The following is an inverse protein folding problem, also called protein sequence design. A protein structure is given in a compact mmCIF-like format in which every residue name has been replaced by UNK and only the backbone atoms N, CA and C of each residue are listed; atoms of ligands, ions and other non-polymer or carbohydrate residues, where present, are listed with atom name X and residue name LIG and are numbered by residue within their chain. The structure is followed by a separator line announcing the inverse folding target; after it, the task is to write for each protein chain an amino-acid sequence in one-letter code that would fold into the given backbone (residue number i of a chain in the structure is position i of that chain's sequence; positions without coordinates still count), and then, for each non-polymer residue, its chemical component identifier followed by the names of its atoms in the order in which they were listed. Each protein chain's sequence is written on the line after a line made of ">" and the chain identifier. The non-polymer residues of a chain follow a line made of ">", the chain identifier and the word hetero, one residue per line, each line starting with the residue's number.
data_IF_718717302330
#
_entry.id   IF_718717302330
#
_cell.length_a   1.000
_cell.length_b   1.000
_cell.length_c   1.000
_cell.angle_alpha   90.00
_cell.angle_beta   90.00
_cell.angle_gamma   90.00
#
_symmetry.space_group_name_H-M   'P 1'
#
loop_
_entity.id
_entity.type
_entity.pdbx_description
1 polymer ?
#
# COMPACT_ATOMS: atom_id res chain seq x y z
N UNK A 1 -15.55 -9.50 -16.21
CA UNK A 1 -15.25 -7.94 -17.09
C UNK A 1 -14.05 -7.27 -16.43
N UNK A 2 -13.37 -7.40 -16.74
CA UNK A 2 -12.07 -6.67 -16.38
C UNK A 2 -10.66 -6.29 -17.23
N UNK A 3 -10.09 -5.32 -18.17
CA UNK A 3 -9.17 -5.73 -18.77
C UNK A 3 -8.99 -4.21 -19.71
N UNK A 4 -9.24 -2.85 -18.64
CA UNK A 4 -9.33 -1.71 -19.76
C UNK A 4 -9.04 -0.48 -18.38
N UNK A 5 -8.05 -0.74 -16.94
CA UNK A 5 -7.29 -0.07 -16.15
C UNK A 5 -5.97 0.16 -16.44
N UNK A 6 -5.23 -0.70 -16.82
CA UNK A 6 -3.89 -0.41 -17.35
C UNK A 6 -3.47 0.79 -18.13
N UNK A 7 -4.09 0.89 -19.29
CA UNK A 7 -3.79 2.13 -20.03
C UNK A 7 -3.96 3.37 -20.03
N UNK A 8 -5.44 3.64 -18.73
CA UNK A 8 -5.35 4.40 -17.62
C UNK A 8 -4.42 5.44 -16.69
N UNK A 9 -3.55 4.44 -15.90
CA UNK A 9 -2.87 4.77 -15.21
C UNK A 9 -1.31 5.30 -15.56
N UNK A 10 -1.25 4.87 -17.28
CA UNK A 10 -0.06 4.76 -17.92
C UNK A 10 -0.50 6.26 -18.95
N UNK A 11 -1.49 6.46 -19.09
CA UNK A 11 -1.83 7.59 -19.34
C UNK A 11 -2.06 8.77 -18.82
N UNK A 12 -2.21 8.91 -17.36
CA UNK A 12 -2.13 9.32 -16.49
C UNK A 12 -0.56 10.08 -16.16
N UNK A 13 0.40 8.86 -15.82
CA UNK A 13 1.47 9.25 -15.33
C UNK A 13 2.31 9.92 -16.46
N UNK A 14 1.94 9.67 -17.94
CA UNK A 14 2.63 10.40 -19.11
C UNK A 14 2.12 11.76 -19.24
N UNK A 15 0.55 12.22 -18.85
CA UNK A 15 0.09 12.98 -19.26
C UNK A 15 0.79 14.46 -17.42
N UNK A 16 0.74 13.45 -16.65
CA UNK A 16 1.59 14.02 -15.42
C UNK A 16 3.19 14.54 -15.22
N UNK A 17 3.73 13.60 -16.03
CA UNK A 17 5.05 13.86 -16.56
C UNK A 17 5.25 15.21 -17.45
N UNK A 18 4.83 15.03 -18.48
CA UNK A 18 4.64 16.12 -19.65
C UNK A 18 3.89 17.52 -18.97
N UNK A 19 3.11 17.67 -17.63
CA UNK A 19 2.61 18.43 -16.81
C UNK A 19 3.59 19.14 -16.32
N UNK A 20 4.43 18.49 -15.93
CA UNK A 20 5.72 18.65 -15.16
C UNK A 20 6.86 19.09 -15.45
N UNK A 21 7.13 18.96 -16.56
CA UNK A 21 8.29 19.56 -17.37
C UNK A 21 7.69 20.77 -18.27
N UNK A 22 6.43 21.51 -18.54
CA UNK A 22 5.62 22.27 -18.78
C UNK A 22 5.72 23.27 -17.97
N UNK A 23 5.36 22.59 -17.03
CA UNK A 23 4.75 23.81 -15.52
C UNK A 23 5.60 23.19 -14.34
N UNK A 24 6.73 23.36 -13.69
CA UNK A 24 7.67 23.57 -12.64
C UNK A 24 6.98 23.47 -11.37
N UNK A 25 5.90 24.18 -11.33
CA UNK A 25 5.04 24.22 -10.29
C UNK A 25 4.38 23.39 -9.69
N UNK A 26 3.83 23.02 -10.89
CA UNK A 26 2.83 21.74 -10.72
C UNK A 26 3.50 20.82 -9.52
N UNK A 27 4.58 20.37 -10.14
CA UNK A 27 4.84 19.44 -8.94
C UNK A 27 4.93 20.01 -7.38
N UNK A 28 4.81 20.99 -6.95
CA UNK A 28 4.76 21.36 -5.94
C UNK A 28 3.39 21.24 -5.04
N UNK A 29 2.20 21.59 -6.16
CA UNK A 29 0.98 21.68 -5.78
C UNK A 29 0.62 19.87 -6.23
N UNK A 30 1.16 19.37 -6.58
CA UNK A 30 1.10 17.83 -6.98
C UNK A 30 1.02 16.51 -5.13
N UNK A 31 1.58 17.32 -4.69
CA UNK A 31 1.92 16.67 -3.28
C UNK A 31 0.51 17.05 -1.98
N UNK A 32 0.47 17.98 -1.85
CA UNK A 32 -0.95 18.50 -1.08
C UNK A 32 -2.08 17.44 -1.95
N UNK A 33 -2.35 17.48 -2.88
CA UNK A 33 -3.28 16.70 -3.84
C UNK A 33 -2.73 15.02 -3.42
N UNK A 34 -1.98 14.91 -3.76
CA UNK A 34 -1.61 13.48 -3.51
C UNK A 34 -2.05 13.11 -1.60
N UNK A 35 -2.02 13.89 -1.08
CA UNK A 35 -2.16 13.84 0.34
C UNK A 35 -3.29 13.52 0.83
N UNK A 36 -4.04 15.03 -0.03
CA UNK A 36 -5.59 14.78 0.20
C UNK A 36 -6.40 13.78 -0.13
N UNK A 37 -6.22 13.27 -1.18
CA UNK A 37 -6.61 12.00 -2.29
C UNK A 37 -6.37 11.02 -1.63
N UNK A 38 -5.37 10.71 -0.65
CA UNK A 38 -5.11 9.21 -0.20
C UNK A 38 -6.14 8.33 0.69
N UNK A 39 -6.43 7.02 -0.14
CA UNK A 39 -7.70 6.55 -0.04
C UNK A 39 -7.85 6.34 1.74
N UNK A 40 -9.10 6.40 2.07
CA UNK A 40 -9.35 6.01 3.31
C UNK A 40 -9.02 4.79 3.71
N UNK A 41 -8.65 4.03 5.21
CA UNK A 41 -7.99 3.20 5.56
C UNK A 41 -8.88 2.20 5.70
N UNK A 42 -10.35 2.26 5.51
CA UNK A 42 -11.44 1.67 5.21
C UNK A 42 -11.33 0.70 3.73
N UNK A 43 -11.14 1.40 3.04
CA UNK A 43 -11.09 1.28 1.36
C UNK A 43 -10.04 -0.26 1.60
N UNK A 44 -10.68 -0.98 0.39
CA UNK A 44 -10.15 -2.01 0.32
C UNK A 44 -8.89 -2.23 -0.48
N UNK A 45 -7.66 -3.11 0.21
CA UNK A 45 -6.28 -3.13 0.16
C UNK A 45 -6.00 -2.96 -1.45
N UNK A 46 -6.60 -3.46 -2.16
CA UNK A 46 -6.01 -3.22 -3.76
C UNK A 46 -6.26 -1.67 -4.16
N UNK A 47 -7.71 -0.70 -3.28
CA UNK A 47 -7.19 0.37 -3.88
C UNK A 47 -5.78 1.49 -3.21
N UNK A 48 -5.71 0.92 -1.93
CA UNK A 48 -4.77 0.99 -1.00
C UNK A 48 -2.94 1.39 -1.61
N UNK A 49 -3.32 -0.56 -1.98
CA UNK A 49 -1.82 -0.64 -2.88
C UNK A 49 -1.68 -0.09 -4.40
N UNK A 50 -2.65 0.05 -4.99
CA UNK A 50 -2.80 0.59 -6.86
C UNK A 50 -2.64 2.22 -6.39
N UNK A 51 -3.02 2.69 -5.14
CA UNK A 51 -2.14 3.93 -4.87
C UNK A 51 -1.03 4.46 -4.51
N UNK A 52 -0.43 3.63 -3.60
CA UNK A 52 0.86 3.60 -2.96
C UNK A 52 1.71 3.30 -4.38
N UNK A 53 1.59 2.16 -5.12
CA UNK A 53 2.02 1.79 -6.50
C UNK A 53 2.02 3.11 -7.55
N UNK A 54 1.05 3.93 -7.35
CA UNK A 54 1.08 4.94 -8.14
C UNK A 54 1.89 6.18 -8.15
N UNK A 55 1.77 6.33 -6.49
CA UNK A 55 2.60 7.39 -5.88
C UNK A 55 4.22 6.95 -6.34
N UNK A 56 5.02 5.55 -5.86
CA UNK A 56 5.69 5.52 -6.29
C UNK A 56 6.07 5.64 -7.68
N UNK A 57 5.57 5.22 -8.45
CA UNK A 57 5.93 5.19 -9.94
C UNK A 57 6.40 6.98 -10.15
N UNK A 58 4.93 7.92 -9.77
CA UNK A 58 5.73 9.18 -9.64
C UNK A 58 6.90 9.63 -9.29
N UNK A 59 7.35 9.28 -8.55
CA UNK A 59 8.84 9.53 -7.91
C UNK A 59 9.87 9.34 -9.15
N UNK A 60 9.79 8.45 -10.17
CA UNK A 60 10.38 8.57 -11.09
C UNK A 60 10.57 10.03 -11.98
N UNK A 61 9.57 11.01 -12.15
CA UNK A 61 9.33 11.82 -12.39
C UNK A 61 9.23 13.11 -11.85
N UNK A 62 8.90 13.08 -10.57
CA UNK A 62 8.79 13.72 -9.82
C UNK A 62 9.87 13.95 -8.94
N UNK A 63 11.10 13.89 -9.22
CA UNK A 63 12.75 13.86 -8.17
C UNK A 63 12.59 14.96 -7.07
N UNK A 64 12.30 16.40 -7.26
CA UNK A 64 12.42 16.98 -6.51
C UNK A 64 11.37 16.95 -5.35
N UNK A 65 10.60 16.46 -5.15
CA UNK A 65 9.29 16.12 -4.45
C UNK A 65 9.58 14.84 -3.71
N UNK A 66 10.34 13.87 -4.45
CA UNK A 66 10.33 12.30 -3.66
C UNK A 66 10.76 12.62 -2.12
N UNK A 67 11.24 13.36 -1.24
CA UNK A 67 11.37 13.03 -0.09
C UNK A 67 9.86 13.20 0.51
N UNK A 68 8.95 14.27 -0.19
CA UNK A 68 7.84 14.45 0.54
C UNK A 68 6.36 13.62 0.24
N UNK A 69 6.81 12.88 -0.82
CA UNK A 69 5.80 11.73 -1.57
C UNK A 69 6.09 10.66 -0.62
N UNK A 70 7.08 10.48 -0.30
CA UNK A 70 7.71 9.48 0.55
C UNK A 70 7.37 9.49 2.37
N UNK A 71 7.45 10.74 2.48
CA UNK A 71 6.37 11.10 3.85
C UNK A 71 5.40 11.18 4.17
N UNK A 72 4.75 11.11 2.83
CA UNK A 72 3.49 10.86 2.88
C UNK A 72 2.95 9.25 2.87
N UNK A 73 3.31 8.41 2.13
CA UNK A 73 3.50 7.16 2.18
C UNK A 73 3.79 6.47 3.47
N UNK A 74 5.05 6.98 4.19
CA UNK A 74 5.47 6.51 5.42
C UNK A 74 4.27 6.96 6.64
N UNK A 75 3.76 8.36 6.38
CA UNK A 75 2.60 8.82 7.61
C UNK A 75 1.46 7.66 7.49
N UNK A 76 0.90 7.04 5.86
CA UNK A 76 0.18 6.48 5.95
C UNK A 76 0.32 4.71 6.44
N UNK A 77 1.61 4.38 6.15
CA UNK A 77 1.91 3.07 7.28
C UNK A 77 2.15 3.31 8.49
N UNK A 78 2.46 4.72 9.36
CA UNK A 78 2.63 4.68 10.77
C UNK A 78 0.77 4.89 11.19
N UNK A 79 0.30 5.31 10.32
CA UNK A 79 -1.52 5.33 10.65
C UNK A 79 -1.62 4.08 11.12
N UNK A 80 -2.39 3.33 9.60
CA UNK A 80 -2.17 2.05 10.15
C UNK A 80 -1.57 1.14 11.29
N UNK A 81 -0.10 1.40 11.66
CA UNK A 81 0.53 0.59 12.35
C UNK A 81 -0.53 1.04 13.69
N UNK A 82 -0.26 2.58 14.05
CA UNK A 82 -1.00 2.38 15.21
C UNK A 82 -2.65 2.41 15.53
N UNK A 83 -3.41 2.17 14.08
CA UNK A 83 -4.16 1.89 14.88
C UNK A 83 -4.90 -0.13 14.26
N UNK A 84 -3.54 -0.59 14.06
CA UNK A 84 -3.05 -2.03 14.25
C UNK A 84 -2.39 -2.58 15.59
N UNK A 85 -2.87 -1.89 16.82
CA UNK A 85 -1.94 -1.99 17.87
C UNK A 85 -1.88 -3.38 18.13
N UNK A 86 -0.65 -3.94 18.86
CA UNK A 86 -0.27 -5.43 19.66
C UNK A 86 -1.46 -5.69 20.34
N UNK A 87 -2.33 -5.26 21.07
CA UNK A 87 -3.51 -5.44 21.85
C UNK A 87 -4.95 -5.77 21.45
N UNK A 88 -4.75 -5.01 20.08
CA UNK A 88 -5.75 -4.80 19.22
C UNK A 88 -5.88 -6.64 18.30
N UNK A 89 -4.70 -6.33 17.91
CA UNK A 89 -4.32 -7.88 17.40
C UNK A 89 -4.19 -8.97 18.01
N UNK A 90 -3.79 -9.26 18.77
CA UNK A 90 -4.14 -9.90 20.51
C UNK A 90 -5.33 -10.31 20.34
N UNK A 91 -6.83 -9.52 20.22
CA UNK A 91 -7.86 -9.15 20.47
C UNK A 91 -8.37 -10.20 19.69
N UNK A 92 -8.07 -9.79 18.92
CA UNK A 92 -9.12 -10.29 17.37
C UNK A 92 -8.88 -11.39 16.98
N UNK A 93 -7.24 -11.65 17.21
CA UNK A 93 -6.68 -13.20 16.81
C UNK A 93 -7.05 -14.45 17.62
N UNK A 94 -6.96 -13.96 19.37
CA UNK A 94 -7.47 -14.79 20.31
C UNK A 94 -9.38 -14.93 20.60
N UNK A 95 -10.02 -13.94 20.40
CA UNK A 95 -11.71 -13.97 19.75
C UNK A 95 -11.87 -15.09 19.27
N UNK A 96 -11.18 -15.06 18.25
CA UNK A 96 -11.47 -16.20 16.90
C UNK A 96 -11.26 -17.72 17.61
N UNK A 97 -10.39 -17.86 18.77
CA UNK A 97 -10.10 -19.12 18.97
C UNK A 97 -10.91 -19.76 20.04
N UNK A 98 -11.80 -19.24 20.69
CA UNK A 98 -13.23 -19.61 21.16
C UNK A 98 -14.22 -19.49 20.42
N UNK A 99 -14.17 -18.87 19.05
CA UNK A 99 -15.57 -19.26 18.07
C UNK A 99 -15.10 -20.39 17.29
N UNK A 100 -14.08 -20.46 17.02
CA UNK A 100 -13.04 -21.84 15.89
C UNK A 100 -12.62 -23.02 16.63
N UNK A 101 -13.06 -22.87 17.75
CA UNK A 101 -12.87 -24.20 18.87
C UNK A 101 -13.97 -24.54 19.13
N UNK A 102 -15.11 -23.76 19.36
CA UNK A 102 -16.40 -24.10 18.74
C UNK A 102 -17.06 -24.43 17.86
N UNK A 103 -16.72 -24.27 16.52
CA UNK A 103 -16.98 -24.43 15.54
C UNK A 103 -16.08 -25.63 14.94
N UNK A 104 -15.01 -25.92 15.22
CA UNK A 104 -13.81 -26.90 14.93
C UNK A 104 -14.42 -28.43 14.93
N UNK A 105 -15.43 -28.73 16.23
CA UNK A 105 -16.09 -29.85 16.68
C UNK A 105 -17.03 -30.23 15.61
N UNK A 106 -17.61 -29.62 14.71
CA UNK A 106 -18.79 -29.79 13.63
C UNK A 106 -17.92 -30.19 12.36
N UNK A 107 -16.97 -29.62 11.74
CA UNK A 107 -16.31 -29.47 10.57
C UNK A 107 -15.06 -30.34 9.95
N UNK A 108 -15.56 -31.27 10.63
CA UNK A 108 -14.24 -32.54 9.62
C UNK A 108 -14.66 -32.25 8.07
N UNK A 109 -14.14 -31.52 7.70
CA UNK A 109 -14.00 -31.63 6.01
C UNK A 109 -14.67 -30.01 5.22
N UNK A 110 -13.41 -29.06 5.06
CA UNK A 110 -13.06 -28.49 4.15
C UNK A 110 -12.08 -27.81 4.07
N UNK A 111 -11.17 -28.31 3.03
CA UNK A 111 -9.71 -27.83 2.63
C UNK A 111 -9.62 -26.09 2.39
N UNK A 112 -9.52 -25.44 3.21
CA UNK A 112 -9.72 -24.46 3.42
C UNK A 112 -7.86 -23.62 2.75
N UNK A 113 -7.76 -23.18 1.89
CA UNK A 113 -6.51 -22.86 1.32
C UNK A 113 -6.50 -21.60 1.89
N UNK A 114 -6.35 -20.98 3.25
CA UNK A 114 -5.89 -19.94 4.14
C UNK A 114 -4.71 -19.56 3.66
N UNK A 115 -4.02 -18.59 3.16
CA UNK A 115 -3.24 -17.86 3.05
C UNK A 115 -3.23 -17.13 4.66
N UNK A 116 -2.58 -17.18 5.55
CA UNK A 116 -2.49 -16.70 6.60
C UNK A 116 -1.78 -15.48 6.09
N UNK A 117 -3.12 -14.52 6.12
CA UNK A 117 -3.02 -13.05 6.48
C UNK A 117 -3.26 -12.92 7.76
N UNK A 118 -2.74 -11.59 7.97
CA UNK A 118 -3.52 -11.08 9.79
C UNK A 118 -4.77 -11.33 9.78
N UNK A 119 -5.54 -11.43 11.03
CA UNK A 119 -6.85 -11.34 11.05
C UNK A 119 -7.33 -9.77 11.09
N UNK A 120 -6.49 -8.95 11.94
CA UNK A 120 -6.62 -7.59 11.70
C UNK A 120 -6.47 -6.91 10.16
N UNK A 121 -7.81 -6.16 9.28
CA UNK A 121 -7.82 -5.76 7.96
C UNK A 121 -6.36 -4.41 8.42
N UNK A 122 -6.58 -3.82 9.53
CA UNK A 122 -5.49 -2.80 9.35
C UNK A 122 -4.20 -3.21 9.35
N UNK A 123 -3.98 -4.33 9.91
CA UNK A 123 -2.71 -5.02 10.15
C UNK A 123 -2.08 -5.88 8.77
N UNK A 124 -3.15 -6.38 8.10
CA UNK A 124 -3.04 -6.86 6.83
C UNK A 124 -2.86 -6.18 5.45
N UNK A 125 -3.60 -4.74 6.06
CA UNK A 125 -2.77 -3.89 4.97
C UNK A 125 -1.50 -3.53 5.40
N UNK A 126 -1.05 -2.80 6.17
CA UNK A 126 0.28 -2.33 6.68
C UNK A 126 1.14 -3.72 6.23
N UNK A 127 1.12 -4.95 5.93
CA UNK A 127 2.21 -5.66 5.42
C UNK A 127 2.07 -5.70 4.16
N UNK A 128 0.64 -5.65 3.41
CA UNK A 128 0.88 -5.26 1.89
C UNK A 128 1.53 -4.03 1.17
N UNK A 129 1.30 -3.18 2.17
CA UNK A 129 1.83 -2.00 1.62
C UNK A 129 3.39 -1.93 2.07
N UNK A 130 3.55 -2.25 3.49
CA UNK A 130 4.97 -2.20 3.36
C UNK A 130 5.81 -3.45 2.55
N UNK A 131 5.15 -4.32 2.18
CA UNK A 131 5.59 -5.52 1.05
C UNK A 131 5.93 -4.40 0.00
N UNK A 132 5.05 -4.28 -0.92
CA UNK A 132 5.54 -2.72 -1.70
C UNK A 132 6.44 -1.62 -1.52
N UNK A 133 6.27 -1.37 -0.55
CA UNK A 133 7.50 -0.49 -0.23
C UNK A 133 8.53 -0.96 -0.47
N UNK A 134 8.85 -2.33 0.18
CA UNK A 134 10.16 -2.75 -0.06
C UNK A 134 10.71 -3.12 -1.19
N UNK A 135 9.80 -3.56 -1.86
CA UNK A 135 10.10 -4.30 -3.26
C UNK A 135 10.38 -2.89 -4.09
N UNK A 136 9.99 -1.83 -4.14
CA UNK A 136 10.34 -0.61 -4.40
C UNK A 136 11.50 0.07 -4.14
N UNK A 137 12.10 0.06 -2.41
CA UNK A 137 13.07 0.28 -1.94
C UNK A 137 14.13 -0.63 -2.70
N UNK A 138 13.89 -2.01 -3.11
CA UNK A 138 15.11 -2.88 -3.53
C UNK A 138 15.25 -2.70 -5.42
N UNK A 139 14.24 -2.15 -5.34
CA UNK A 139 14.50 -2.26 -7.11
C UNK A 139 15.37 -0.85 -7.59
N UNK A 140 15.10 0.36 -6.55
CA UNK A 140 15.89 1.42 -6.96
C UNK A 140 17.59 1.25 -6.46
N UNK A 141 17.40 0.66 -5.30
CA UNK A 141 18.65 0.95 -4.41
C UNK A 141 19.79 -0.71 -4.60
N UNK A 142 19.18 -1.83 -4.94
CA UNK A 142 19.95 -2.90 -5.31
C UNK A 142 19.66 -3.19 -6.68
N UNK A 143 21.44 -3.41 -7.21
CA UNK A 143 21.57 -3.93 -8.02
C UNK A 143 23.05 -4.90 -8.27
N UNK A 144 22.26 -6.31 -8.65
CA UNK A 144 23.31 -7.47 -8.28
C UNK A 144 23.76 -7.47 -7.13
N UNK A 145 22.65 -7.68 -6.20
CA UNK A 145 22.74 -8.05 -4.91
C UNK A 145 23.70 -6.31 -3.76
N UNK A 146 23.66 -5.68 -4.61
CA UNK A 146 24.34 -4.72 -3.73
C UNK A 146 23.76 -3.50 -3.82
N UNK A 147 24.04 -2.86 -2.87
CA UNK A 147 24.03 -1.12 -3.11
C UNK A 147 24.04 -0.23 -4.01
N UNK A 148 23.21 0.35 -4.79
CA UNK A 148 23.84 0.83 -5.54
C UNK A 148 24.92 1.85 -5.32
N UNK A 149 25.79 2.42 -5.34
CA UNK A 149 26.95 3.85 -5.15
C UNK A 149 26.47 4.97 -6.13
#
# INVERSE_FOLDING_TARGET
>A
ISTNRLPLHDFAHETLQHLVLIVPLASTLLCPIAEQQFPFMTKEINVQITYVKNLLRSLSYLSIQRSRFLEIILSKLLRLDVHASRQDIIRVENSNIETELVFSLEQLDTNDNNTKGMKLDQADKLDCLMYVMFEYIISICIENGKIKN
#
